data_IF_204440674957
#
_entry.id   IF_204440674957
#
_cell.length_a   1.000
_cell.length_b   1.000
_cell.length_c   1.000
_cell.angle_alpha   90.00
_cell.angle_beta   90.00
_cell.angle_gamma   90.00
#
_symmetry.space_group_name_H-M   'P 1'
#
loop_
_entity.id
_entity.type
_entity.pdbx_description
1 polymer ?
#
# COMPACT_ATOMS: atom_id res chain seq x y z
N UNK A 1 -19.14 -14.22 2.64
CA UNK A 1 -17.84 -14.31 2.97
C UNK A 1 -17.86 -12.82 3.23
N UNK A 2 -16.84 -12.21 3.77
CA UNK A 2 -16.75 -11.02 4.53
C UNK A 2 -16.59 -9.71 3.03
N UNK A 3 -17.19 -8.73 3.28
CA UNK A 3 -16.96 -7.74 1.87
C UNK A 3 -15.62 -7.36 1.81
N UNK A 4 -14.30 -7.23 1.26
CA UNK A 4 -13.06 -6.29 1.68
C UNK A 4 -13.29 -4.89 1.08
N UNK A 5 -13.15 -3.70 1.59
CA UNK A 5 -13.63 -2.36 0.98
C UNK A 5 -12.37 -2.23 0.01
N UNK A 6 -12.57 -1.18 -0.99
CA UNK A 6 -12.20 -1.08 -2.34
C UNK A 6 -11.44 0.16 -1.64
N UNK A 7 -10.46 0.76 -2.09
CA UNK A 7 -9.99 2.44 -1.98
C UNK A 7 -9.76 2.76 -3.41
N UNK A 8 -10.27 3.82 -3.83
CA UNK A 8 -10.54 4.41 -5.08
C UNK A 8 -9.37 5.56 -5.32
N UNK A 9 -8.35 5.30 -6.02
CA UNK A 9 -7.68 6.80 -6.51
C UNK A 9 -8.12 7.74 -6.47
N UNK A 10 -9.56 7.94 -6.79
CA UNK A 10 -10.11 9.41 -6.78
C UNK A 10 -10.65 9.89 -5.13
N UNK A 11 -10.07 8.65 -4.34
CA UNK A 11 -10.50 9.34 -3.15
C UNK A 11 -9.32 9.77 -2.26
N UNK A 12 -7.83 9.50 -3.02
CA UNK A 12 -6.56 9.71 -2.62
C UNK A 12 -6.13 11.03 -3.51
N UNK A 13 -6.51 11.29 -4.59
CA UNK A 13 -6.28 12.73 -5.12
C UNK A 13 -6.79 13.15 -6.16
N UNK A 14 -6.53 14.26 -6.40
CA UNK A 14 -7.45 14.55 -7.45
C UNK A 14 -6.92 14.90 -8.81
N UNK A 15 -5.82 14.11 -8.88
CA UNK A 15 -4.59 14.48 -10.24
C UNK A 15 -4.07 12.88 -10.50
N UNK A 16 -4.68 12.05 -9.42
CA UNK A 16 -4.71 10.58 -9.97
C UNK A 16 -2.89 9.97 -9.50
N UNK A 17 -1.84 11.11 -8.83
CA UNK A 17 -1.21 10.35 -8.32
C UNK A 17 -1.09 10.97 -7.01
N UNK A 18 -0.36 9.88 -5.50
CA UNK A 18 -0.32 10.37 -4.69
C UNK A 18 0.59 10.00 -3.94
N UNK A 19 1.69 10.66 -3.51
CA UNK A 19 3.14 10.24 -2.52
C UNK A 19 2.47 9.90 -1.13
N UNK A 20 3.23 9.13 -0.66
CA UNK A 20 2.80 8.78 0.96
C UNK A 20 4.65 8.29 1.31
N UNK A 21 4.86 9.23 2.61
CA UNK A 21 6.32 8.71 3.50
C UNK A 21 5.46 7.86 3.85
N UNK A 22 6.49 6.78 4.67
CA UNK A 22 6.15 5.93 5.94
C UNK A 22 7.28 5.81 6.75
N UNK A 23 7.50 6.49 8.00
CA UNK A 23 8.64 6.57 8.60
C UNK A 23 8.07 6.07 10.27
N UNK A 24 8.95 5.36 11.26
CA UNK A 24 8.41 5.14 12.72
C UNK A 24 8.37 6.36 13.05
N UNK A 25 8.69 7.75 12.89
CA UNK A 25 8.54 9.04 13.52
C UNK A 25 7.80 9.78 13.44
N UNK A 26 7.43 9.58 11.95
CA UNK A 26 5.67 10.18 11.56
C UNK A 26 4.55 9.85 12.11
N UNK A 27 4.07 10.35 12.61
CA UNK A 27 2.70 10.11 13.11
C UNK A 27 1.59 9.87 11.89
N UNK A 28 1.48 8.48 12.21
CA UNK A 28 0.28 8.53 10.81
C UNK A 28 -0.60 7.42 11.03
N UNK A 29 -2.05 7.52 10.03
CA UNK A 29 -3.15 6.60 9.99
C UNK A 29 -2.59 5.23 9.65
N UNK A 30 -2.63 4.11 10.26
CA UNK A 30 -2.22 2.75 10.08
C UNK A 30 -3.81 2.58 9.94
N UNK A 31 -3.71 1.84 8.41
CA UNK A 31 -4.62 0.81 7.63
C UNK A 31 -4.40 -0.43 8.63
N UNK A 32 -5.35 -0.92 9.38
CA UNK A 32 -5.60 -1.95 10.42
C UNK A 32 -6.08 -2.66 10.19
N UNK A 33 -6.79 -2.98 8.46
CA UNK A 33 -7.56 -3.57 8.04
C UNK A 33 -7.42 -4.28 6.77
N UNK A 34 -7.96 -5.29 6.57
CA UNK A 34 -7.68 -5.27 4.65
C UNK A 34 -8.50 -5.18 3.63
N UNK A 35 -8.07 -4.73 2.87
CA UNK A 35 -8.28 -3.60 1.74
C UNK A 35 -7.49 -4.01 0.49
N UNK A 36 -8.61 -3.74 -0.59
CA UNK A 36 -8.14 -3.76 -2.01
C UNK A 36 -7.95 -2.17 -2.36
N UNK A 37 -7.44 -2.16 -3.24
CA UNK A 37 -6.96 -0.68 -4.06
C UNK A 37 -7.10 -0.63 -5.62
N UNK A 38 -7.64 0.18 -6.15
CA UNK A 38 -8.41 -0.11 -8.11
C UNK A 38 -7.08 0.64 -8.32
N UNK A 39 -5.95 1.12 -8.13
CA UNK A 39 -4.92 1.40 -8.26
C UNK A 39 -3.37 1.25 -8.12
N UNK A 40 -2.70 1.24 -9.07
CA UNK A 40 -1.35 0.58 -9.06
C UNK A 40 -0.54 1.55 -7.61
N UNK A 41 -0.03 1.00 -7.02
CA UNK A 41 0.78 0.71 -5.60
C UNK A 41 2.51 0.70 -5.74
N UNK A 42 3.19 1.65 -5.88
CA UNK A 42 4.59 1.73 -6.37
C UNK A 42 5.65 2.32 -5.01
N UNK A 43 5.90 1.01 -4.32
CA UNK A 43 6.51 1.11 -3.28
C UNK A 43 8.13 1.25 -3.42
N UNK A 44 9.39 1.91 -2.25
CA UNK A 44 10.19 1.83 -2.13
C UNK A 44 10.81 1.54 -0.95
N UNK A 45 11.90 1.29 0.03
CA UNK A 45 12.05 1.07 1.11
C UNK A 45 13.94 1.71 1.20
N UNK A 46 13.30 3.01 1.43
CA UNK A 46 14.78 4.01 1.33
C UNK A 46 15.62 2.94 2.27
N UNK A 47 15.32 3.14 3.78
CA UNK A 47 16.53 2.60 4.60
C UNK A 47 15.60 1.64 5.57
N UNK A 48 16.42 0.61 6.23
CA UNK A 48 15.73 -0.21 7.21
C UNK A 48 15.37 -1.66 6.81
N UNK A 49 13.64 -1.94 7.42
CA UNK A 49 13.22 -3.12 7.46
C UNK A 49 11.83 -2.64 7.20
N UNK A 50 11.04 -2.96 6.32
CA UNK A 50 9.87 -2.83 6.02
C UNK A 50 8.92 -3.82 6.06
N UNK A 51 8.07 -4.03 7.00
CA UNK A 51 6.85 -5.51 7.08
C UNK A 51 5.77 -5.07 6.02
N UNK A 52 5.77 -6.09 5.44
CA UNK A 52 4.00 -5.29 4.35
C UNK A 52 3.57 -7.28 4.21
N UNK A 53 1.65 -6.94 4.37
CA UNK A 53 1.07 -8.23 3.97
C UNK A 53 0.48 -7.65 2.46
N UNK A 54 0.96 -8.26 1.92
CA UNK A 54 -0.14 -8.44 0.29
C UNK A 54 -0.57 -9.90 -0.36
N UNK A 55 -1.79 -9.76 -0.15
CA UNK A 55 -2.82 -10.97 -0.96
C UNK A 55 -2.43 -12.06 0.64
N UNK A 56 -2.64 -11.65 1.73
CA UNK A 56 -2.58 -12.33 3.01
C UNK A 56 -1.66 -12.97 2.99
N UNK A 57 -0.29 -12.64 2.34
CA UNK A 57 0.91 -12.59 2.30
C UNK A 57 1.77 -11.98 2.95
N UNK A 58 2.92 -12.33 3.88
CA UNK A 58 3.65 -11.33 4.61
C UNK A 58 5.18 -11.63 3.72
N UNK A 59 5.69 -10.27 3.55
CA UNK A 59 6.76 -9.62 2.92
C UNK A 59 7.73 -9.07 3.95
N UNK A 60 8.77 -9.35 3.84
CA UNK A 60 10.33 -8.38 4.59
C UNK A 60 10.88 -7.95 3.50
N UNK A 61 10.95 -6.56 3.67
CA UNK A 61 11.49 -5.90 2.75
C UNK A 61 13.01 -5.08 3.06
N UNK A 62 14.04 -4.94 2.79
CA UNK A 62 14.89 -4.36 3.55
C UNK A 62 15.43 -2.91 2.72
N UNK A 63 15.97 -1.95 2.84
CA UNK A 63 16.82 -0.88 2.38
C UNK A 63 16.89 -0.85 0.75
N UNK A 64 16.66 -0.53 -0.33
CA UNK A 64 16.86 -0.26 -1.71
C UNK A 64 15.81 -1.42 -2.20
N UNK A 65 15.21 -1.70 -1.49
CA UNK A 65 14.21 -2.96 -2.27
C UNK A 65 12.96 -1.72 -2.83
N UNK A 66 12.01 -1.86 -4.03
CA UNK A 66 11.55 -1.74 -4.68
C UNK A 66 9.81 -2.59 -4.92
N UNK A 67 9.00 -2.32 -4.88
CA UNK A 67 7.91 -3.23 -5.00
C UNK A 67 6.57 -2.43 -5.74
N UNK A 68 5.95 -3.27 -6.73
CA UNK A 68 4.39 -2.62 -7.24
C UNK A 68 3.97 -3.88 -7.18
N UNK A 69 2.67 -3.39 -6.50
CA UNK A 69 1.03 -3.87 -6.08
C UNK A 69 -0.02 -3.28 -7.14
N UNK A 70 -0.41 -4.84 -8.06
CA UNK A 70 -1.18 -4.17 -9.06
C UNK A 70 -2.57 -4.32 -8.35
N UNK A 71 -3.32 -3.33 -8.69
CA UNK A 71 -5.21 -3.03 -8.58
C UNK A 71 -5.86 -4.64 -8.94
N UNK A 72 -6.44 -4.60 -7.79
CA UNK A 72 -7.77 -5.62 -7.65
C UNK A 72 -8.89 -5.33 -8.86
N UNK A 73 -8.54 -5.90 -10.32
CA UNK A 73 -9.41 -6.03 -11.76
C UNK A 73 -10.47 -6.97 -11.22
N UNK A 74 -11.72 -6.27 -11.18
CA UNK A 74 -12.89 -6.96 -11.45
C UNK A 74 -12.80 -7.81 -12.36
N UNK A 75 -12.45 -9.40 -12.64
CA UNK A 75 -13.28 -10.22 -13.45
C UNK A 75 -14.10 -10.71 -13.07
#
# INVERSE_FOLDING_TARGET
MPVIPTHKAAQQSDFGIFLKEISPTLSQETIVHAHRDDYYIFGMVDSGICRINIDFKEYLLSGGKMMCILPFLFR
#
